data_IF_846435662755
#
_entry.id   IF_846435662755
#
_cell.length_a   1.000
_cell.length_b   1.000
_cell.length_c   1.000
_cell.angle_alpha   90.00
_cell.angle_beta   90.00
_cell.angle_gamma   90.00
#
_symmetry.space_group_name_H-M   'P 1'
#
loop_
_entity.id
_entity.type
_entity.pdbx_description
1 polymer ?
#
# COMPACT_ATOMS: atom_id res chain seq x y z
N UNK A 1 -3.93 10.77 15.93
CA UNK A 1 -3.60 10.73 14.98
C UNK A 1 -4.85 10.37 14.63
N UNK A 2 -5.49 10.60 13.21
CA UNK A 2 -6.99 9.85 12.74
C UNK A 2 -6.92 10.20 11.59
N UNK A 3 -6.78 8.63 11.02
CA UNK A 3 -7.62 8.00 9.75
C UNK A 3 -8.65 8.02 9.05
N UNK A 4 -8.87 8.76 8.37
CA UNK A 4 -10.39 9.49 7.28
C UNK A 4 -9.81 8.20 6.34
N UNK A 5 -10.85 7.31 6.21
CA UNK A 5 -11.31 6.60 5.03
C UNK A 5 -12.51 6.97 4.20
N UNK A 6 -11.88 7.52 2.89
CA UNK A 6 -13.15 8.21 2.43
C UNK A 6 -13.62 7.20 1.53
N UNK A 7 -15.15 6.72 1.33
CA UNK A 7 -15.98 5.79 0.23
C UNK A 7 -16.66 7.12 -0.77
N UNK A 8 -15.70 6.93 -1.56
CA UNK A 8 -16.06 8.52 -3.10
C UNK A 8 -16.90 7.92 -4.26
N UNK A 9 -17.64 6.68 -3.69
CA UNK A 9 -19.07 6.42 -4.10
C UNK A 9 -20.50 6.90 -3.89
N UNK A 10 -21.33 7.10 -4.13
CA UNK A 10 -22.29 7.86 -3.71
C UNK A 10 -23.70 6.66 -3.69
N UNK A 11 -23.45 5.37 -3.98
CA UNK A 11 -24.38 4.19 -3.57
C UNK A 11 -24.91 4.06 -2.42
N UNK A 12 -25.65 4.43 -1.38
CA UNK A 12 -25.97 4.13 0.15
C UNK A 12 -25.73 2.55 0.12
N UNK A 13 -26.31 1.26 -0.73
CA UNK A 13 -25.93 0.09 -0.66
C UNK A 13 -24.07 -0.08 -0.76
N UNK A 14 -23.66 -0.16 -1.34
CA UNK A 14 -22.03 -0.01 -1.57
C UNK A 14 -21.32 0.69 -0.23
N UNK A 15 -21.46 1.67 -0.58
CA UNK A 15 -21.22 2.49 0.92
C UNK A 15 -21.29 1.53 2.40
N UNK A 16 -22.32 1.70 2.70
CA UNK A 16 -22.81 0.86 3.90
C UNK A 16 -21.72 -0.58 3.96
N UNK A 17 -22.17 -1.42 3.21
CA UNK A 17 -21.44 -2.39 2.83
C UNK A 17 -19.99 -2.59 3.29
N UNK A 18 -19.45 -1.46 2.38
CA UNK A 18 -17.65 -1.02 2.84
C UNK A 18 -17.67 -0.27 4.48
N UNK A 19 -18.52 0.44 5.00
CA UNK A 19 -18.63 0.75 6.21
C UNK A 19 -18.61 -0.41 7.16
N UNK A 20 -19.40 -1.15 6.95
CA UNK A 20 -19.44 -2.35 7.77
C UNK A 20 -18.43 -3.18 8.05
N UNK A 21 -17.74 -3.65 6.63
CA UNK A 21 -16.45 -4.57 6.42
C UNK A 21 -15.60 -3.58 7.21
N UNK A 22 -15.24 -2.81 7.37
CA UNK A 22 -14.17 -2.11 7.99
C UNK A 22 -14.29 -1.89 8.89
N UNK A 23 -16.04 -1.82 9.62
CA UNK A 23 -15.75 -1.78 11.41
C UNK A 23 -15.94 -2.89 11.73
N UNK A 24 -16.36 -4.11 10.78
CA UNK A 24 -16.26 -5.39 11.27
C UNK A 24 -14.47 -5.78 11.61
N UNK A 25 -13.33 -5.45 10.55
CA UNK A 25 -12.30 -5.56 10.33
C UNK A 25 -11.55 -4.87 11.43
N UNK A 26 -11.58 -3.89 11.68
CA UNK A 26 -11.38 -3.01 12.57
C UNK A 26 -11.71 -2.19 14.20
N UNK A 27 -12.62 -2.87 14.83
CA UNK A 27 -13.28 -2.63 15.37
C UNK A 27 -13.09 -1.53 16.34
N UNK A 28 -11.80 -1.64 17.25
CA UNK A 28 -11.19 -1.32 18.19
C UNK A 28 -10.70 0.10 17.79
N UNK A 29 -9.70 0.58 16.31
CA UNK A 29 -9.85 1.36 15.94
C UNK A 29 -11.04 2.37 15.64
N UNK A 30 -11.55 2.10 15.16
CA UNK A 30 -13.59 2.78 15.23
C UNK A 30 -13.72 2.84 16.42
N UNK A 31 -14.09 2.43 17.61
CA UNK A 31 -14.44 2.67 18.66
C UNK A 31 -13.76 3.80 19.32
N UNK A 32 -12.12 3.37 19.14
CA UNK A 32 -11.28 4.93 19.55
C UNK A 32 -11.30 5.89 18.95
N UNK A 33 -11.68 6.11 17.74
CA UNK A 33 -11.91 7.35 16.85
C UNK A 33 -10.37 7.51 16.05
N UNK A 34 -9.51 6.46 16.00
CA UNK A 34 -8.48 5.94 15.98
C UNK A 34 -8.34 6.36 14.05
N UNK A 35 -9.81 5.54 13.62
CA UNK A 35 -10.46 5.24 12.08
C UNK A 35 -11.83 5.80 12.30
N UNK A 36 -12.09 6.68 10.91
CA UNK A 36 -12.97 7.38 10.77
C UNK A 36 -13.49 6.88 9.04
N UNK A 37 -14.79 6.12 8.99
CA UNK A 37 -15.26 5.74 7.61
C UNK A 37 -16.23 7.16 7.35
N UNK A 38 -16.22 7.75 6.14
CA UNK A 38 -16.76 9.12 5.60
C UNK A 38 -17.51 8.74 4.16
N UNK A 39 -18.28 9.11 3.74
CA UNK A 39 -19.02 8.97 2.91
C UNK A 39 -19.43 10.43 2.40
N UNK A 40 -19.55 11.07 1.42
CA UNK A 40 -20.22 12.44 0.92
C UNK A 40 -21.40 12.16 0.60
N UNK A 41 -23.03 13.02 0.53
CA UNK A 41 -23.60 13.09 0.06
C UNK A 41 -23.91 12.79 -1.27
N UNK A 42 -25.17 12.47 -2.18
CA UNK A 42 -24.81 12.55 -3.37
C UNK A 42 -24.95 14.03 -4.17
N UNK A 43 -25.85 14.74 -2.58
CA UNK A 43 -25.88 16.31 -3.06
C UNK A 43 -25.17 16.91 -3.24
N UNK A 44 -23.49 16.83 -2.68
CA UNK A 44 -22.55 17.68 -2.69
C UNK A 44 -22.03 17.83 -3.98
N UNK A 45 -22.29 16.54 -4.82
CA UNK A 45 -21.93 17.02 -6.31
C UNK A 45 -22.58 17.93 -7.07
N UNK A 46 -22.59 18.75 -7.95
CA UNK A 46 -22.80 18.88 -9.07
C UNK A 46 -23.52 18.57 -10.05
N UNK A 47 -24.43 18.46 -10.96
CA UNK A 47 -24.53 18.35 -12.38
C UNK A 47 -23.34 18.14 -13.29
N UNK A 48 -22.57 17.22 -13.50
CA UNK A 48 -21.50 16.84 -14.22
C UNK A 48 -21.87 16.74 -15.80
N UNK A 49 -23.51 16.68 -16.48
CA UNK A 49 -23.80 16.24 -17.63
C UNK A 49 -23.13 16.96 -18.73
N UNK A 50 -23.10 18.60 -18.10
CA UNK A 50 -22.51 19.94 -19.20
C UNK A 50 -21.15 19.89 -19.25
N UNK A 51 -20.52 18.87 -19.16
CA UNK A 51 -18.87 19.39 -18.50
C UNK A 51 -18.11 19.47 -19.89
N UNK A 52 -17.68 19.94 -20.22
CA UNK A 52 -16.83 20.72 -21.21
C UNK A 52 -15.26 19.84 -21.73
N UNK A 53 -15.36 19.10 -22.89
CA UNK A 53 -14.28 18.59 -22.91
C UNK A 53 -13.05 19.66 -22.98
N UNK A 54 -11.53 19.21 -22.72
CA UNK A 54 -10.65 20.35 -22.22
C UNK A 54 -9.57 19.42 -22.40
N UNK A 55 -7.95 20.02 -22.92
CA UNK A 55 -6.75 19.28 -23.14
C UNK A 55 -6.79 17.94 -23.73
N UNK A 56 -8.07 17.91 -24.73
CA UNK A 56 -7.78 16.79 -25.50
C UNK A 56 -8.21 15.50 -24.69
N UNK A 57 -8.97 15.28 -23.06
CA UNK A 57 -9.58 14.29 -22.18
C UNK A 57 -10.94 13.98 -23.13
N UNK A 58 -10.90 12.81 -23.03
CA UNK A 58 -12.99 12.70 -23.42
C UNK A 58 -13.85 12.82 -21.88
N UNK A 59 -14.92 13.18 -22.38
CA UNK A 59 -16.03 13.39 -21.35
C UNK A 59 -15.53 12.53 -20.05
N UNK A 60 -15.91 11.25 -19.87
CA UNK A 60 -15.53 10.38 -19.02
C UNK A 60 -14.18 11.36 -18.22
N UNK A 61 -13.48 11.45 -18.73
CA UNK A 61 -11.77 11.67 -18.50
C UNK A 61 -11.89 12.68 -17.54
N UNK A 62 -12.45 14.19 -18.38
CA UNK A 62 -12.88 15.35 -17.49
C UNK A 62 -14.34 15.37 -16.41
N UNK A 63 -15.02 14.10 -16.36
CA UNK A 63 -15.94 13.85 -15.17
C UNK A 63 -15.48 13.31 -14.05
N UNK A 64 -14.24 12.51 -14.10
CA UNK A 64 -13.34 11.83 -13.58
C UNK A 64 -12.45 12.51 -12.63
N UNK A 65 -11.91 13.92 -13.07
CA UNK A 65 -11.10 14.88 -12.69
C UNK A 65 -11.88 16.08 -12.11
N UNK A 66 -13.34 16.49 -12.73
CA UNK A 66 -13.43 17.09 -12.17
C UNK A 66 -14.00 16.20 -10.68
N UNK A 67 -14.72 15.44 -10.46
CA UNK A 67 -15.26 14.55 -9.01
C UNK A 67 -13.82 14.78 -8.38
N UNK A 68 -12.82 14.11 -8.94
CA UNK A 68 -11.83 14.54 -7.73
C UNK A 68 -11.24 15.41 -6.94
N UNK A 69 -11.43 16.66 -7.65
CA UNK A 69 -11.36 17.50 -7.15
C UNK A 69 -11.88 17.83 -6.33
N UNK A 70 -13.22 17.56 -6.22
CA UNK A 70 -14.12 17.84 -5.34
C UNK A 70 -14.01 17.15 -4.25
N UNK A 71 -14.21 15.57 -4.36
CA UNK A 71 -13.70 14.46 -3.49
C UNK A 71 -12.74 15.43 -2.47
N UNK A 72 -11.49 15.92 -3.26
CA UNK A 72 -10.43 16.10 -2.16
C UNK A 72 -10.95 17.36 -1.14
N UNK A 73 -11.45 18.25 -1.87
CA UNK A 73 -12.40 19.59 -1.06
C UNK A 73 -12.98 19.08 -0.15
N UNK A 74 -14.23 18.07 -0.31
CA UNK A 74 -15.14 17.24 1.09
C UNK A 74 -13.88 16.51 1.96
N UNK A 75 -12.88 16.00 1.90
CA UNK A 75 -11.90 15.51 2.46
C UNK A 75 -11.20 16.77 3.58
N UNK A 76 -10.58 17.72 2.74
CA UNK A 76 -9.89 18.72 3.33
C UNK A 76 -11.17 19.50 4.79
N UNK A 77 -12.02 19.42 4.01
CA UNK A 77 -13.31 20.41 4.42
C UNK A 77 -13.39 19.53 5.93
N UNK A 78 -13.77 18.62 5.70
CA UNK A 78 -14.24 17.55 6.91
C UNK A 78 -13.25 17.32 8.09
N UNK A 79 -12.07 17.12 7.13
CA UNK A 79 -10.58 16.99 8.00
C UNK A 79 -9.94 18.21 8.80
N UNK A 80 -10.04 19.73 8.44
CA UNK A 80 -9.70 20.77 8.89
C UNK A 80 -9.47 21.16 10.47
N UNK A 81 -10.69 20.52 10.75
CA UNK A 81 -10.88 20.64 12.93
C UNK A 81 -10.43 19.29 13.51
N UNK A 82 -9.65 18.08 12.87
CA UNK A 82 -9.42 16.92 12.93
C UNK A 82 -7.88 16.96 13.83
N UNK A 83 -7.04 17.85 13.16
CA UNK A 83 -5.58 17.67 14.00
C UNK A 83 -4.86 19.00 13.42
N UNK A 84 -3.33 18.90 13.56
CA UNK A 84 -2.55 20.27 13.40
C UNK A 84 -1.59 19.96 11.69
N UNK A 85 -1.94 18.92 11.53
CA UNK A 85 -1.33 18.48 9.72
C UNK A 85 -2.50 17.79 9.24
N UNK A 86 -2.82 17.41 7.99
CA UNK A 86 -3.79 17.54 6.84
C UNK A 86 -2.50 16.48 6.19
N UNK A 87 -2.64 15.17 5.54
CA UNK A 87 -1.55 13.77 4.60
C UNK A 87 -2.97 13.82 3.94
N UNK A 88 -2.58 13.95 2.40
CA UNK A 88 -3.84 13.16 1.33
C UNK A 88 -2.95 12.16 1.39
N UNK A 89 -3.52 10.68 1.16
CA UNK A 89 -2.35 9.53 0.42
C UNK A 89 -3.89 9.37 -0.24
N UNK A 90 -3.77 8.37 -1.21
CA UNK A 90 -4.44 7.71 -2.70
C UNK A 90 -4.57 6.25 -2.28
N UNK A 91 -5.32 5.60 -2.92
CA UNK A 91 -5.76 3.98 -2.63
C UNK A 91 -3.98 3.19 -3.20
N UNK A 92 -3.88 2.31 -3.46
CA UNK A 92 -3.03 1.37 -4.24
C UNK A 92 -1.43 1.56 -3.60
N UNK A 93 -1.23 2.52 -2.14
CA UNK A 93 -0.19 2.70 -2.13
C UNK A 93 0.80 1.73 -1.13
N UNK A 94 1.89 1.99 -1.28
CA UNK A 94 3.01 1.01 -0.30
C UNK A 94 3.80 2.15 0.39
N UNK A 95 3.48 2.31 1.80
CA UNK A 95 4.62 2.95 2.58
C UNK A 95 6.13 2.44 2.99
N UNK A 96 7.04 3.11 3.35
CA UNK A 96 8.03 2.63 3.91
C UNK A 96 7.50 2.57 5.47
N UNK A 97 8.80 1.24 6.18
CA UNK A 97 8.20 1.10 7.63
C UNK A 97 8.64 2.62 8.10
N UNK A 98 7.70 3.17 9.35
CA UNK A 98 8.48 4.54 10.14
C UNK A 98 7.90 5.77 9.42
N UNK A 99 7.12 5.27 8.53
CA UNK A 99 6.35 6.97 7.57
C UNK A 99 5.65 7.38 8.40
N UNK A 100 5.20 7.43 9.04
CA UNK A 100 4.16 8.54 9.86
C UNK A 100 5.05 8.95 11.49
N UNK A 101 6.28 8.74 11.86
CA UNK A 101 7.11 9.59 12.66
C UNK A 101 8.28 9.96 11.74
N UNK A 102 8.49 9.17 10.90
CA UNK A 102 9.35 10.03 9.79
C UNK A 102 8.97 11.45 9.40
N UNK A 103 7.49 11.65 8.82
CA UNK A 103 6.62 12.82 8.64
C UNK A 103 6.24 13.84 9.74
N UNK A 104 6.23 12.97 10.65
CA UNK A 104 6.20 14.10 11.42
C UNK A 104 7.34 14.58 12.19
N UNK A 105 8.35 14.30 12.48
CA UNK A 105 9.76 14.50 12.71
C UNK A 105 10.31 15.24 12.07
N UNK A 106 10.09 15.77 10.22
CA UNK A 106 10.31 16.38 9.21
C UNK A 106 9.33 17.65 9.35
N UNK A 107 8.20 17.50 9.52
CA UNK A 107 7.17 18.48 9.67
C UNK A 107 7.93 19.46 10.74
N UNK A 108 7.70 19.15 11.95
CA UNK A 108 8.54 19.84 13.12
C UNK A 108 9.97 20.50 12.96
N UNK A 109 10.61 19.57 12.21
CA UNK A 109 12.23 20.48 11.55
C UNK A 109 12.39 21.01 10.78
N UNK A 110 10.96 21.48 10.37
CA UNK A 110 10.98 22.32 9.00
C UNK A 110 11.74 24.09 9.95
N UNK A 111 12.95 24.51 8.98
CA UNK A 111 13.16 25.86 9.96
C UNK A 111 12.16 27.28 9.21
N UNK A 112 11.60 27.12 8.57
CA UNK A 112 10.39 28.02 8.13
C UNK A 112 9.29 27.75 8.52
N UNK A 113 8.48 28.87 9.29
CA UNK A 113 6.89 28.54 9.54
C UNK A 113 6.42 29.00 7.94
N UNK A 114 6.69 29.25 7.17
CA UNK A 114 6.33 29.72 5.83
C UNK A 114 6.05 28.60 4.58
N UNK A 115 6.46 27.60 5.08
CA UNK A 115 6.23 26.52 3.90
C UNK A 115 4.56 25.79 3.81
N UNK A 116 3.98 25.75 2.83
CA UNK A 116 2.72 25.19 2.46
C UNK A 116 2.26 23.66 2.40
N UNK A 117 3.25 23.25 1.51
CA UNK A 117 3.31 21.91 0.98
C UNK A 117 4.82 21.22 1.65
N UNK A 118 4.04 19.82 2.23
CA UNK A 118 5.19 18.84 2.56
C UNK A 118 5.35 18.29 1.72
N UNK A 119 6.03 17.23 0.62
CA UNK A 119 5.86 15.87 -0.47
C UNK A 119 6.54 14.81 0.43
N UNK A 120 6.03 14.05 0.42
CA UNK A 120 6.05 12.97 0.87
C UNK A 120 6.58 11.49 -0.52
N UNK A 121 5.80 12.11 -1.59
CA UNK A 121 5.69 11.18 -3.00
C UNK A 121 6.12 12.55 -4.05
N UNK A 122 7.12 12.23 -5.10
CA UNK A 122 6.96 12.89 -6.31
C UNK A 122 5.58 12.36 -7.22
N UNK A 123 5.08 11.58 -7.02
CA UNK A 123 3.91 11.04 -7.96
C UNK A 123 2.28 11.54 -7.36
N UNK A 124 1.68 12.07 -8.21
CA UNK A 124 0.31 12.83 -8.29
C UNK A 124 0.13 13.36 -7.10
N UNK A 125 -0.83 13.08 -6.32
CA UNK A 125 -1.56 13.85 -4.93
C UNK A 125 -1.08 13.04 -3.27
N UNK A 126 -0.25 11.89 -3.67
CA UNK A 126 0.07 10.88 -2.63
C UNK A 126 1.18 11.92 -1.91
N UNK A 127 0.81 11.64 -0.50
CA UNK A 127 2.06 11.82 0.91
C UNK A 127 2.00 13.82 0.50
N UNK A 128 0.78 14.35 0.37
CA UNK A 128 0.69 15.68 0.28
C UNK A 128 0.81 16.23 1.70
N UNK A 129 1.52 16.49 2.36
CA UNK A 129 1.01 17.42 3.89
C UNK A 129 0.99 18.64 3.53
N UNK A 130 -0.71 18.95 4.40
CA UNK A 130 -0.50 20.82 4.73
C UNK A 130 -0.75 20.88 6.24
N UNK A 131 -0.73 21.99 6.33
CA UNK A 131 -1.41 22.65 7.72
C UNK A 131 -2.57 22.33 7.47
N UNK A 132 -3.42 22.20 8.58
CA UNK A 132 -4.85 22.04 8.58
C UNK A 132 -5.56 23.48 8.72
N UNK A 133 -4.79 24.44 9.14
CA UNK A 133 -5.08 26.12 9.22
C UNK A 133 -4.89 26.97 7.67
N UNK A 134 -4.23 26.35 7.03
CA UNK A 134 -4.23 26.57 5.80
C UNK A 134 -5.09 26.42 4.58
N UNK A 135 -5.91 24.69 4.90
CA UNK A 135 -6.65 24.03 3.91
C UNK A 135 -8.17 24.65 3.52
N UNK A 136 -8.23 25.69 4.12
CA UNK A 136 -10.00 26.86 3.39
C UNK A 136 -9.22 27.50 2.24
N UNK A 137 -8.37 28.10 2.35
CA UNK A 137 -7.31 28.59 1.18
C UNK A 137 -6.92 27.63 0.12
N UNK A 138 -6.88 26.71 0.73
CA UNK A 138 -6.46 25.43 -0.55
C UNK A 138 -7.90 25.12 -1.27
N UNK A 139 -8.63 24.69 -0.55
CA UNK A 139 -10.24 24.09 -0.46
C UNK A 139 -10.83 25.14 -1.58
N UNK A 140 -10.85 26.84 -1.22
CA UNK A 140 -11.42 27.73 -1.90
C UNK A 140 -11.02 27.51 -3.16
N UNK A 141 -9.34 27.79 -3.15
CA UNK A 141 -8.96 27.70 -4.50
C UNK A 141 -8.78 26.61 -5.69
N UNK A 142 -8.89 25.84 -4.87
CA UNK A 142 -9.63 23.90 -5.68
C UNK A 142 -10.85 24.52 -6.41
N UNK A 143 -11.66 25.01 -5.08
CA UNK A 143 -13.57 24.94 -5.65
C UNK A 143 -13.82 26.12 -6.77
N UNK A 144 -12.72 27.17 -6.81
CA UNK A 144 -12.92 28.22 -7.99
C UNK A 144 -12.80 27.46 -9.30
N UNK A 145 -11.75 26.54 -9.62
CA UNK A 145 -11.43 25.66 -10.56
C UNK A 145 -11.93 24.50 -10.93
N UNK A 146 -12.35 23.67 -9.87
CA UNK A 146 -12.07 22.62 -9.67
C UNK A 146 -12.90 21.62 -11.77
N UNK A 147 -13.27 22.39 -12.18
CA UNK A 147 -13.60 21.57 -13.76
C UNK A 147 -12.73 22.03 -14.79
N UNK A 148 -11.86 23.15 -14.03
CA UNK A 148 -10.93 23.90 -15.44
C UNK A 148 -9.30 22.91 -15.47
N UNK A 149 -9.30 22.26 -14.31
CA UNK A 149 -7.96 21.76 -14.48
C UNK A 149 -7.26 20.17 -13.12
N UNK A 150 -7.13 19.31 -13.52
CA UNK A 150 -7.13 18.25 -12.53
C UNK A 150 -5.92 18.88 -11.33
N UNK A 151 -6.47 18.24 -10.46
CA UNK A 151 -5.83 18.62 -8.93
C UNK A 151 -4.17 19.54 -8.46
N UNK A 152 -3.50 18.56 -8.89
CA UNK A 152 -1.73 18.41 -8.98
C UNK A 152 -1.80 19.94 -9.89
N UNK A 153 -2.51 20.55 -10.97
CA UNK A 153 -2.03 21.55 -11.80
C UNK A 153 -2.64 22.34 -10.97
N UNK A 154 -4.14 22.15 -10.07
CA UNK A 154 -4.23 23.54 -9.05
C UNK A 154 -3.48 23.70 -7.90
N UNK A 155 -2.89 22.80 -7.29
CA UNK A 155 -2.03 22.85 -6.24
C UNK A 155 -0.85 24.11 -7.04
N UNK A 156 -0.44 23.80 -8.18
CA UNK A 156 0.94 24.29 -8.98
C UNK A 156 0.90 25.76 -9.17
N UNK A 157 -0.94 25.46 -9.21
CA UNK A 157 -1.42 27.42 -9.91
C UNK A 157 -1.58 28.00 -8.50
N UNK A 158 -1.55 27.30 -7.24
CA UNK A 158 -1.87 28.18 -6.15
C UNK A 158 -0.33 28.44 -5.88
N UNK A 159 0.70 27.94 -5.75
CA UNK A 159 2.04 28.14 -5.92
C UNK A 159 2.18 29.53 -6.76
N UNK A 160 2.42 28.92 -7.58
CA UNK A 160 2.77 30.34 -9.10
C UNK A 160 2.12 31.88 -8.61
N UNK A 161 1.07 31.29 -8.03
CA UNK A 161 0.03 32.85 -7.71
C UNK A 161 0.24 33.69 -6.89
N UNK A 162 0.80 32.59 -5.59
CA UNK A 162 1.73 33.27 -4.47
C UNK A 162 2.80 34.02 -4.50
N UNK A 163 3.88 33.43 -4.95
CA UNK A 163 5.42 33.36 -4.68
C UNK A 163 5.84 33.73 -6.38
N UNK A 164 5.69 33.46 -7.68
CA UNK A 164 5.87 33.56 -8.93
C UNK A 164 5.88 35.16 -9.36
N UNK A 165 6.65 36.00 -9.66
CA UNK A 165 6.54 36.77 -10.11
C UNK A 165 6.84 36.89 -12.02
N UNK A 166 5.72 37.73 -12.50
CA UNK A 166 5.47 37.57 -13.36
C UNK A 166 6.61 38.05 -14.78
N UNK A 167 7.63 38.83 -14.43
CA UNK A 167 8.03 39.40 -14.92
C UNK A 167 9.57 38.60 -14.57
N UNK A 168 9.83 37.74 -14.19
CA UNK A 168 10.92 36.78 -14.14
C UNK A 168 11.03 35.54 -14.54
N UNK A 169 12.20 35.36 -14.44
CA UNK A 169 12.44 33.67 -15.45
C UNK A 169 11.43 33.04 -15.18
N UNK A 170 11.10 31.47 -15.83
CA UNK A 170 10.77 29.98 -15.08
C UNK A 170 11.71 29.39 -13.56
N UNK A 171 13.19 29.73 -14.05
CA UNK A 171 13.83 29.38 -12.97
C UNK A 171 13.54 30.17 -11.29
N UNK A 172 13.76 31.35 -11.42
CA UNK A 172 13.42 32.12 -10.66
C UNK A 172 11.73 31.70 -9.70
N UNK A 173 10.77 31.24 -10.52
CA UNK A 173 9.70 31.10 -9.80
C UNK A 173 9.74 29.40 -9.50
N UNK A 174 10.43 28.73 -9.93
CA UNK A 174 10.46 27.24 -9.68
C UNK A 174 11.24 27.18 -8.47
N UNK A 175 12.14 28.53 -8.11
CA UNK A 175 12.85 28.52 -6.77
C UNK A 175 11.97 28.40 -5.60
N UNK A 176 11.13 29.95 -5.99
CA UNK A 176 10.19 30.35 -5.05
C UNK A 176 9.57 28.97 -4.47
N UNK A 177 8.84 28.89 -5.17
CA UNK A 177 7.97 27.25 -5.26
C UNK A 177 8.26 26.35 -4.56
N UNK A 178 9.83 25.84 -4.42
CA UNK A 178 10.20 24.92 -3.92
C UNK A 178 10.91 25.63 -2.35
N UNK A 179 11.01 26.84 -2.03
CA UNK A 179 10.73 27.34 -0.60
C UNK A 179 9.44 26.59 -0.10
N UNK A 180 8.54 26.98 -0.84
CA UNK A 180 7.28 26.73 0.10
C UNK A 180 6.51 25.10 -0.50
N UNK A 181 7.18 24.74 -0.94
CA UNK A 181 6.75 22.92 -1.41
C UNK A 181 8.13 22.17 -1.14
N UNK A 182 8.33 21.99 -0.22
CA UNK A 182 9.83 21.38 0.94
C UNK A 182 9.05 19.77 0.36
N UNK A 183 10.08 19.10 -0.28
CA UNK A 183 10.33 17.67 -0.41
C UNK A 183 10.81 17.11 0.32
N UNK A 184 10.57 15.75 1.05
CA UNK A 184 11.25 14.76 1.64
C UNK A 184 11.85 13.52 0.71
N UNK A 185 13.28 13.49 0.89
CA UNK A 185 14.07 12.55 0.56
C UNK A 185 14.60 11.19 1.19
N UNK A 186 14.41 9.65 1.70
CA UNK A 186 13.79 9.10 0.11
C UNK A 186 12.41 9.02 0.35
N UNK A 187 11.57 9.42 -0.92
CA UNK A 187 9.81 8.92 -1.08
C UNK A 187 9.49 8.12 -0.32
N UNK A 188 8.39 8.18 0.48
CA UNK A 188 7.60 7.92 1.63
C UNK A 188 6.70 6.34 1.12
N UNK A 189 6.34 6.65 0.30
CA UNK A 189 4.84 6.26 -0.75
C UNK A 189 5.29 5.95 -2.14
N UNK A 190 4.66 4.71 -2.34
CA UNK A 190 4.77 4.64 -4.33
C UNK A 190 3.53 3.54 -4.65
N UNK A 191 3.03 4.39 -5.42
CA UNK A 191 1.36 3.49 -6.06
C UNK A 191 2.16 2.44 -6.95
N UNK A 192 1.49 1.27 -6.37
CA UNK A 192 1.44 0.04 -6.92
C UNK A 192 0.21 -0.79 -8.00
N UNK A 193 -0.80 0.35 -7.70
CA UNK A 193 -2.14 -0.07 -8.53
C UNK A 193 -1.58 0.01 -9.81
N UNK A 194 -1.82 -0.73 -10.55
CA UNK A 194 -1.55 -1.26 -12.08
C UNK A 194 -2.51 -1.20 -13.30
N UNK A 195 -3.72 -1.56 -12.52
CA UNK A 195 -5.13 -0.92 -13.20
C UNK A 195 -5.62 0.17 -12.60
N UNK A 196 -5.88 1.42 -13.64
CA UNK A 196 -6.78 2.69 -13.33
C UNK A 196 -8.02 2.28 -13.39
N UNK A 197 -9.15 2.68 -12.87
CA UNK A 197 -10.10 3.26 -12.88
C UNK A 197 -10.93 3.38 -14.20
N UNK A 198 -9.98 4.52 -14.92
CA UNK A 198 -9.69 4.58 -15.82
C UNK A 198 -9.75 3.20 -17.13
N UNK A 199 -11.01 2.69 -17.91
CA UNK A 199 -10.65 1.64 -18.28
C UNK A 199 -9.21 1.70 -19.74
N UNK A 200 -8.37 0.99 -19.82
CA UNK A 200 -7.37 0.99 -20.40
C UNK A 200 -6.19 1.61 -19.83
N UNK A 201 -6.45 2.18 -18.74
CA UNK A 201 -4.74 2.77 -18.43
C UNK A 201 -3.79 2.03 -17.08
N UNK A 202 -2.81 1.84 -17.81
CA UNK A 202 -2.29 1.14 -16.97
C UNK A 202 -1.21 1.97 -16.39
N UNK A 203 -1.11 2.08 -14.73
CA UNK A 203 -0.08 2.83 -14.17
C UNK A 203 1.29 2.23 -14.19
N UNK A 204 2.28 2.86 -14.71
CA UNK A 204 3.80 1.56 -14.82
C UNK A 204 4.81 3.17 -14.36
N UNK A 205 4.34 4.22 -13.24
CA UNK A 205 5.23 5.22 -12.88
C UNK A 205 5.55 4.97 -11.59
N UNK A 206 6.90 4.52 -11.52
CA UNK A 206 7.66 4.44 -10.09
C UNK A 206 8.31 5.82 -9.51
N UNK A 207 8.21 5.83 -8.13
CA UNK A 207 9.25 7.11 -7.79
C UNK A 207 10.09 6.94 -7.96
N UNK A 208 11.27 7.74 -8.54
CA UNK A 208 12.48 7.37 -8.69
C UNK A 208 13.46 7.80 -7.34
N UNK A 209 12.96 7.98 -6.54
CA UNK A 209 13.25 8.48 -4.81
C UNK A 209 12.47 7.58 -3.88
N UNK A 210 11.79 6.61 -4.32
CA UNK A 210 11.31 5.65 -3.36
C UNK A 210 12.24 4.37 -2.94
N UNK A 211 13.44 4.23 -3.81
CA UNK A 211 14.23 3.58 -3.56
C UNK A 211 13.83 2.08 -4.11
N UNK A 212 15.01 1.12 -4.45
CA UNK A 212 14.36 -0.20 -4.05
C UNK A 212 13.89 -0.66 -2.67
N UNK A 213 12.69 -1.19 -2.69
CA UNK A 213 12.74 -1.80 -0.99
C UNK A 213 13.71 -2.89 -1.15
N UNK A 214 13.76 -2.95 0.07
CA UNK A 214 14.72 -4.55 0.15
C UNK A 214 13.95 -5.69 -0.02
N UNK A 215 14.03 -6.20 -1.47
CA UNK A 215 13.10 -7.53 -1.29
C UNK A 215 13.53 -8.38 -0.99
N UNK A 216 14.22 -8.49 -0.19
CA UNK A 216 14.74 -9.56 1.30
C UNK A 216 15.08 -9.05 2.59
N UNK A 217 14.26 -9.35 3.24
CA UNK A 217 14.20 -9.50 4.55
C UNK A 217 15.08 -10.47 5.10
N UNK A 218 15.98 -9.66 6.46
CA UNK A 218 16.99 -10.32 6.88
C UNK A 218 16.53 -11.11 7.71
N UNK A 219 17.32 -12.92 7.62
CA UNK A 219 16.86 -13.91 8.29
C UNK A 219 17.95 -14.99 8.46
N UNK A 220 17.58 -15.82 8.76
CA UNK A 220 19.07 -17.11 8.78
C UNK A 220 18.32 -18.21 8.65
N UNK A 221 18.21 -19.00 7.34
CA UNK A 221 18.18 -19.69 7.21
C UNK A 221 18.82 -21.33 8.11
N UNK A 222 18.41 -22.67 8.88
CA UNK A 222 19.14 -23.71 8.89
C UNK A 222 20.13 -24.36 7.87
N UNK A 223 21.20 -25.33 8.31
CA UNK A 223 21.65 -25.78 6.94
C UNK A 223 20.84 -26.80 6.31
N UNK A 224 20.40 -26.92 5.27
CA UNK A 224 19.74 -27.91 4.30
C UNK A 224 20.03 -27.78 3.31
N UNK A 225 19.88 -29.40 2.73
CA UNK A 225 19.72 -29.76 1.15
C UNK A 225 18.47 -29.38 0.77
N UNK A 226 18.14 -28.05 -0.20
CA UNK A 226 17.24 -27.35 -0.51
C UNK A 226 17.13 -28.18 -2.42
N UNK A 227 15.60 -28.81 -2.35
CA UNK A 227 15.41 -29.42 -3.58
C UNK A 227 13.83 -29.24 -4.35
N UNK A 228 13.87 -28.90 -5.37
CA UNK A 228 12.45 -28.36 -5.98
C UNK A 228 11.78 -29.08 -7.23
N UNK A 229 10.99 -29.48 -7.57
CA UNK A 229 10.27 -30.16 -9.30
C UNK A 229 10.32 -28.99 -9.76
N UNK A 230 9.85 -27.94 -9.65
CA UNK A 230 9.57 -26.51 -10.19
C UNK A 230 10.80 -26.22 -10.95
N UNK A 231 10.15 -25.69 -12.39
CA UNK A 231 11.56 -25.71 -13.48
C UNK A 231 12.07 -24.25 -13.02
N UNK A 232 13.22 -24.11 -12.85
CA UNK A 232 13.78 -22.65 -12.77
C UNK A 232 13.78 -22.02 -14.19
N UNK A 233 14.01 -20.44 -13.54
CA UNK A 233 13.87 -19.39 -14.14
C UNK A 233 15.28 -18.86 -14.32
N UNK A 234 15.88 -18.91 -15.59
CA UNK A 234 17.10 -18.17 -15.58
C UNK A 234 18.27 -19.16 -14.36
N UNK A 235 18.58 -18.59 -13.69
CA UNK A 235 19.55 -18.34 -12.77
C UNK A 235 18.95 -18.29 -11.48
N UNK A 236 17.95 -18.02 -11.52
CA UNK A 236 17.25 -18.06 -9.81
C UNK A 236 16.93 -19.36 -9.31
N UNK A 237 17.71 -20.05 -8.63
CA UNK A 237 17.15 -20.93 -8.15
C UNK A 237 17.28 -21.18 -6.79
N UNK A 238 16.29 -22.20 -6.06
CA UNK A 238 16.31 -22.18 -4.60
C UNK A 238 16.80 -22.33 -3.73
N UNK A 239 18.44 -22.53 -4.14
CA UNK A 239 19.65 -23.00 -3.40
C UNK A 239 20.10 -21.32 -3.09
N UNK A 240 19.77 -20.67 -3.94
CA UNK A 240 20.46 -19.15 -3.80
C UNK A 240 18.89 -18.20 -2.69
N UNK A 241 18.37 -18.92 -3.12
CA UNK A 241 16.65 -18.03 -2.33
C UNK A 241 17.57 -18.38 -0.63
N UNK A 242 17.66 -19.54 -0.48
CA UNK A 242 17.71 -20.20 0.63
C UNK A 242 18.91 -19.67 1.22
N UNK A 243 19.86 -19.61 0.86
CA UNK A 243 21.47 -18.97 1.43
C UNK A 243 21.72 -17.31 1.29
N UNK A 244 20.49 -16.71 0.71
CA UNK A 244 20.15 -15.44 0.43
C UNK A 244 20.70 -14.79 -0.87
N UNK A 245 21.40 -15.54 -1.55
CA UNK A 245 22.52 -15.15 -2.73
C UNK A 245 21.38 -14.25 -3.41
N UNK A 246 20.61 -14.81 -3.72
CA UNK A 246 19.47 -14.33 -4.76
C UNK A 246 17.89 -14.88 -4.33
N UNK A 247 16.83 -14.70 -5.21
CA UNK A 247 15.58 -15.08 -4.75
C UNK A 247 15.47 -16.30 -6.01
N UNK A 248 14.14 -17.22 -5.63
CA UNK A 248 13.74 -18.55 -6.37
C UNK A 248 12.81 -18.14 -7.26
N UNK A 249 13.31 -18.03 -8.73
CA UNK A 249 11.75 -17.84 -9.84
C UNK A 249 11.95 -19.34 -10.33
N UNK A 250 10.79 -19.62 -10.61
CA UNK A 250 10.28 -20.73 -11.64
C UNK A 250 9.10 -20.23 -12.33
N UNK A 251 8.97 -21.22 -13.71
CA UNK A 251 7.43 -21.67 -13.87
C UNK A 251 6.68 -21.73 -13.03
N UNK A 252 5.08 -21.43 -13.35
CA UNK A 252 3.72 -21.55 -13.23
C UNK A 252 4.26 -23.27 -12.32
N UNK A 253 3.77 -23.34 -10.94
CA UNK A 253 3.46 -24.72 -10.49
C UNK A 253 2.48 -25.28 -11.32
N UNK A 254 2.48 -26.82 -11.05
CA UNK A 254 1.44 -27.85 -11.55
C UNK A 254 0.75 -28.47 -10.43
N UNK A 255 0.09 -29.62 -9.98
CA UNK A 255 -0.64 -30.66 -9.14
C UNK A 255 0.63 -31.73 -8.69
N UNK A 256 1.05 -31.47 -7.87
CA UNK A 256 2.39 -32.55 -7.47
C UNK A 256 3.87 -32.12 -7.17
N UNK A 257 3.96 -30.96 -7.85
CA UNK A 257 5.16 -30.15 -7.57
C UNK A 257 5.31 -29.58 -5.90
N UNK A 258 6.66 -29.97 -5.89
CA UNK A 258 7.12 -29.49 -4.44
C UNK A 258 8.44 -28.94 -4.23
N UNK A 259 8.66 -28.21 -3.11
CA UNK A 259 9.97 -27.32 -3.07
C UNK A 259 10.12 -28.37 -1.24
N UNK A 260 10.84 -28.80 -1.85
CA UNK A 260 11.64 -29.48 -0.07
C UNK A 260 13.02 -29.19 0.40
N UNK A 261 13.02 -29.31 1.71
CA UNK A 261 14.09 -28.90 3.00
C UNK A 261 14.52 -30.26 3.58
N UNK A 262 15.58 -30.64 3.26
CA UNK A 262 15.99 -31.63 4.38
C UNK A 262 16.99 -30.97 4.74
N UNK A 263 16.64 -30.75 6.24
CA UNK A 263 17.71 -30.35 7.08
C UNK A 263 18.69 -31.78 7.56
N UNK A 264 19.88 -31.66 7.96
CA UNK A 264 21.08 -32.54 8.32
C UNK A 264 20.42 -32.80 9.77
N UNK A 265 19.94 -32.03 10.32
CA UNK A 265 19.56 -32.78 12.03
C UNK A 265 18.51 -32.23 12.03
N UNK A 266 17.82 -33.27 13.14
CA UNK A 266 16.09 -32.90 13.79
C UNK A 266 16.05 -31.26 14.06
N UNK A 267 15.53 -30.93 13.50
CA UNK A 267 14.96 -29.38 14.37
C UNK A 267 13.76 -29.44 14.99
N UNK A 268 13.58 -28.21 15.92
CA UNK A 268 12.43 -28.20 16.73
C UNK A 268 12.02 -26.97 16.29
N UNK A 269 10.68 -27.46 15.61
CA UNK A 269 10.18 -26.18 14.59
C UNK A 269 9.05 -25.33 15.85
N UNK A 270 10.18 -24.00 16.05
CA UNK A 270 9.22 -23.39 16.92
C UNK A 270 8.56 -22.45 16.25
N UNK A 271 7.19 -22.28 16.51
CA UNK A 271 6.66 -20.80 15.73
C UNK A 271 7.00 -19.73 16.17
N UNK A 272 7.29 -18.61 15.02
CA UNK A 272 6.40 -18.71 14.00
C UNK A 272 7.68 -18.99 12.93
N UNK A 273 7.61 -20.16 11.86
CA UNK A 273 8.03 -20.20 10.64
C UNK A 273 7.24 -19.40 9.81
N UNK A 274 8.15 -18.86 8.46
CA UNK A 274 7.67 -18.15 7.48
C UNK A 274 8.22 -18.91 5.87
N UNK A 275 7.09 -18.93 5.21
CA UNK A 275 7.28 -18.92 4.07
C UNK A 275 7.29 -17.62 3.10
N UNK A 276 7.84 -16.50 2.45
CA UNK A 276 7.76 -15.58 1.74
C UNK A 276 7.41 -15.60 0.11
N UNK A 277 6.83 -15.66 -0.93
CA UNK A 277 6.70 -15.31 -1.64
C UNK A 277 6.45 -14.16 -2.26
N UNK A 278 6.52 -13.56 -3.28
CA UNK A 278 5.93 -12.48 -3.92
C UNK A 278 6.72 -11.26 -3.43
N UNK A 279 6.45 -9.97 -4.07
CA UNK A 279 6.99 -9.07 -3.48
C UNK A 279 5.71 -7.60 -4.55
N UNK A 280 6.59 -6.67 -3.81
CA UNK A 280 5.63 -5.52 -4.29
C UNK A 280 5.68 -5.57 -5.60
N UNK A 281 6.66 -5.65 -5.91
CA UNK A 281 7.12 -5.73 -7.79
C UNK A 281 6.10 -6.55 -8.29
N UNK A 282 5.93 -8.17 -7.95
CA UNK A 282 5.27 -9.19 -8.08
C UNK A 282 4.24 -9.21 -7.18
N UNK A 283 2.98 -9.10 -7.01
CA UNK A 283 2.35 -9.30 -5.76
C UNK A 283 1.14 -10.76 -5.85
N UNK A 284 1.19 -10.92 -7.04
CA UNK A 284 0.96 -12.15 -7.48
C UNK A 284 1.30 -13.56 -7.16
N UNK A 285 2.53 -13.32 -7.55
CA UNK A 285 3.66 -14.51 -7.28
C UNK A 285 3.73 -15.34 -5.60
N UNK A 286 2.35 -15.47 -5.18
CA UNK A 286 2.10 -16.18 -3.87
C UNK A 286 2.01 -17.73 -4.65
N UNK A 287 2.61 -18.11 -3.88
CA UNK A 287 1.98 -19.65 -3.55
C UNK A 287 0.56 -19.97 -2.63
N UNK A 288 -0.62 -20.40 -3.48
CA UNK A 288 -1.85 -20.31 -3.34
C UNK A 288 -2.01 -21.93 -3.58
N UNK A 289 -2.97 -22.73 -3.19
CA UNK A 289 -3.23 -23.82 -2.79
C UNK A 289 -2.36 -24.85 -2.56
N UNK A 290 -1.48 -24.62 -1.66
CA UNK A 290 -0.23 -25.07 -1.08
C UNK A 290 -0.49 -26.29 0.13
N UNK A 291 0.03 -27.40 0.17
CA UNK A 291 0.29 -27.96 1.40
C UNK A 291 1.73 -27.45 2.03
N UNK A 292 1.68 -27.52 4.07
CA UNK A 292 3.00 -27.43 4.16
C UNK A 292 2.89 -28.87 5.06
N UNK A 293 3.96 -29.54 4.47
CA UNK A 293 3.86 -31.14 5.27
C UNK A 293 5.51 -31.32 5.92
N UNK A 294 5.48 -31.75 7.31
CA UNK A 294 7.14 -31.63 7.84
C UNK A 294 6.96 -33.56 8.54
N UNK A 295 8.17 -34.22 7.84
CA UNK A 295 8.41 -35.47 8.46
C UNK A 295 8.78 -35.60 10.04
N UNK A 296 7.97 -36.15 11.09
CA UNK A 296 9.37 -36.31 12.35
C UNK A 296 9.92 -36.80 12.43
N UNK A 297 11.18 -36.72 13.31
CA UNK A 297 12.46 -37.88 13.21
C UNK A 297 11.92 -39.33 14.05
N UNK A 298 10.80 -39.11 15.47
CA UNK A 298 10.50 -39.92 15.99
C UNK A 298 9.43 -40.91 15.39
N UNK A 299 9.11 -41.16 14.17
CA UNK A 299 7.79 -41.81 13.59
C UNK A 299 7.22 -42.83 14.99
N UNK A 300 8.60 -43.46 15.82
CA UNK A 300 7.97 -44.87 16.64
C UNK A 300 7.88 -44.00 18.17
N UNK A 301 7.84 -42.75 18.52
CA UNK A 301 7.66 -42.37 19.57
C UNK A 301 5.53 -41.87 19.87
N UNK A 302 5.39 -41.52 18.40
CA UNK A 302 4.61 -40.94 18.32
C UNK A 302 3.26 -41.57 18.34
N UNK A 303 3.53 -42.83 17.76
CA UNK A 303 2.59 -44.18 17.72
C UNK A 303 2.98 -44.85 19.42
N UNK A 304 4.19 -44.45 20.21
CA UNK A 304 4.09 -44.86 21.49
C UNK A 304 3.06 -44.04 22.87
N UNK A 305 3.64 -42.70 22.29
CA UNK A 305 2.68 -42.01 23.28
C UNK A 305 0.91 -42.07 22.91
N UNK A 306 1.31 -42.62 21.61
CA UNK A 306 -0.63 -42.22 21.32
C UNK A 306 -0.93 -43.83 21.95
N UNK A 307 -0.06 -44.77 22.59
CA UNK A 307 -0.60 -45.95 22.96
C UNK A 307 -0.32 -46.17 24.90
N UNK A 308 0.37 -45.32 25.17
CA UNK A 308 0.32 -45.04 26.41
C UNK A 308 -0.54 -43.87 27.19
N UNK A 309 -0.77 -42.80 26.71
CA UNK A 309 -2.32 -42.24 27.08
C UNK A 309 -3.69 -42.99 26.27
N UNK A 310 -4.15 -43.74 27.61
CA UNK A 310 -5.90 -44.01 27.65
C UNK A 310 -6.88 -43.16 27.25
N UNK A 311 -6.47 -42.38 26.40
CA UNK A 311 -7.62 -41.69 25.59
C UNK A 311 -7.67 -40.87 24.26
N UNK A 312 -8.28 -41.54 23.52
CA UNK A 312 -8.43 -41.46 22.16
C UNK A 312 -7.85 -39.97 21.66
N UNK A 313 -6.78 -39.92 20.73
CA UNK A 313 -6.37 -38.52 20.66
C UNK A 313 -7.09 -38.77 18.70
N UNK A 314 -7.42 -37.37 19.01
CA UNK A 314 -7.94 -37.31 17.89
C UNK A 314 -6.54 -36.37 17.12
N UNK A 315 -6.42 -37.13 15.97
CA UNK A 315 -4.75 -36.75 15.61
C UNK A 315 -5.44 -35.21 14.72
N UNK A 316 -4.54 -34.39 15.34
CA UNK A 316 -4.65 -32.88 15.51
C UNK A 316 -3.92 -32.34 13.92
N UNK A 317 -3.53 -33.33 13.07
CA UNK A 317 -3.20 -33.64 11.54
C UNK A 317 -3.18 -34.62 10.78
N UNK A 318 -3.30 -34.37 9.78
CA UNK A 318 -3.74 -35.19 8.69
C UNK A 318 -2.49 -35.73 8.28
N UNK A 319 -1.82 -37.18 8.78
CA UNK A 319 -0.82 -38.26 8.03
C UNK A 319 -1.28 -38.24 6.34
N UNK A 320 -0.09 -38.17 5.87
CA UNK A 320 -0.19 -38.71 4.51
C UNK A 320 0.34 -40.03 4.24
N UNK A 321 0.36 -40.67 2.72
CA UNK A 321 0.86 -42.15 3.20
C UNK A 321 1.73 -42.19 2.97
N UNK A 322 2.63 -41.30 2.75
CA UNK A 322 4.88 -41.49 2.83
C UNK A 322 5.01 -40.50 4.64
N UNK A 323 4.35 -40.78 5.37
CA UNK A 323 4.38 -40.21 7.02
C UNK A 323 4.38 -39.27 7.14
N UNK A 324 4.33 -37.95 6.67
CA UNK A 324 4.26 -36.50 6.49
C UNK A 324 3.23 -36.31 7.29
N UNK A 325 3.58 -35.44 7.89
CA UNK A 325 2.07 -34.72 8.50
C UNK A 325 1.85 -33.33 8.16
N UNK A 326 0.71 -32.75 8.09
CA UNK A 326 0.21 -31.70 7.16
C UNK A 326 0.10 -30.64 8.22
N UNK A 327 1.06 -29.50 8.34
CA UNK A 327 0.95 -28.70 9.38
C UNK A 327 0.49 -26.90 9.01
N UNK A 328 -0.09 -26.60 7.82
CA UNK A 328 -0.70 -25.80 6.76
C UNK A 328 -0.98 -25.96 5.72
N UNK A 329 -1.99 -24.95 5.41
CA UNK A 329 -2.45 -24.83 4.00
C UNK A 329 -2.67 -23.46 3.37
#
# INVERSE_FOLDING_TARGET
LTVLVFCFQTDPQYTAGVAENIKNLFPKEIHSGLLEVISPSPHFYPDFSHLRESFGDPKERVRWRTKQNLDYCFLMMYAQSKGIYYVQLEDDIVAKPNYLSTMKNFALQQPSEEWMILEFSQLGFIGKMFKSLDLSLIVEFILMFYKDKPIDWLLDHILWVKVCNPEKDAKHCDRQKANLRIRFKPSLFQHVGTHSSLAGKIQKLKDKDFGKQALRKEHVNPPAEVSTSLKTYQHFTLEKAYLREDFFWAFTPTAGDFIRFRFFKPLRIERPFFFRSGNIEHPEDKLLNTTVEVLPFDSLQSDKEALQEGRGAVFKYRRTPDGYIQIGT
#
